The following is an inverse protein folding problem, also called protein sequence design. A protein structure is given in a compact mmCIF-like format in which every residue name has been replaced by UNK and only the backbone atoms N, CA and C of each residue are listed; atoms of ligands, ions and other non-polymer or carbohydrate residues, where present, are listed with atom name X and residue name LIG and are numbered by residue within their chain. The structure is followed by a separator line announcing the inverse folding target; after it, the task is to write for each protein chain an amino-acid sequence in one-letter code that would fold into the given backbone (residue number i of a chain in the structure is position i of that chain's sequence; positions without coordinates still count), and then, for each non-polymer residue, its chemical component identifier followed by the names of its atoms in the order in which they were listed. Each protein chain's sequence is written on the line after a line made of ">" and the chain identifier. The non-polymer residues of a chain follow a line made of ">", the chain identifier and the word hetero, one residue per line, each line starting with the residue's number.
data_IF_784098249014
#
_entry.id   IF_784098249014
#
_cell.length_a   1.000
_cell.length_b   1.000
_cell.length_c   1.000
_cell.angle_alpha   90.00
_cell.angle_beta   90.00
_cell.angle_gamma   90.00
#
_symmetry.space_group_name_H-M   'P 1'
#
loop_
_entity.id
_entity.type
_entity.pdbx_description
1 polymer ?
#
# COMPACT_ATOMS: atom_id res chain seq x y z
N UNK A 1 20.40 16.40 1.56
CA UNK A 1 20.96 14.76 0.63
C UNK A 1 19.73 13.85 1.15
N UNK A 2 19.25 13.03 0.35
CA UNK A 2 18.32 11.86 0.16
C UNK A 2 19.23 11.02 -0.48
N UNK A 3 20.83 11.04 -0.58
CA UNK A 3 21.37 9.64 -1.17
C UNK A 3 22.00 8.68 -0.13
N UNK A 4 21.37 8.61 1.46
CA UNK A 4 21.81 7.31 1.93
C UNK A 4 20.41 6.91 2.35
N UNK A 5 19.20 7.34 2.00
CA UNK A 5 18.32 6.74 2.73
C UNK A 5 17.33 5.74 1.72
N UNK A 6 17.40 4.35 2.33
CA UNK A 6 16.64 3.18 1.89
C UNK A 6 15.23 3.64 0.86
N UNK A 7 14.90 3.49 -0.09
CA UNK A 7 13.91 3.35 -0.94
C UNK A 7 12.92 1.72 -0.67
N UNK A 8 11.80 1.94 -0.25
CA UNK A 8 11.21 0.50 0.02
C UNK A 8 10.31 0.53 -1.09
N UNK A 9 10.13 -0.99 -1.31
CA UNK A 9 8.84 -1.62 -2.20
C UNK A 9 7.47 -2.01 -1.56
N UNK A 10 6.47 -1.90 -1.40
CA UNK A 10 5.54 -2.01 -0.89
C UNK A 10 4.39 -2.29 -1.90
N UNK A 11 4.32 -4.15 -1.61
CA UNK A 11 3.88 -4.94 -2.83
C UNK A 11 2.80 -5.35 -2.37
N UNK A 12 0.87 -5.45 -2.99
CA UNK A 12 0.18 -6.05 -2.49
C UNK A 12 -0.64 -6.39 -3.24
N UNK A 13 -0.62 -8.08 -3.50
CA UNK A 13 -0.38 -9.11 -4.30
C UNK A 13 -2.20 -9.52 -4.13
N UNK A 14 -3.13 -9.70 -5.15
CA UNK A 14 -4.18 -10.79 -5.11
C UNK A 14 -3.78 -11.93 -6.00
N UNK A 15 -3.99 -12.88 -5.17
CA UNK A 15 -3.31 -14.21 -5.71
C UNK A 15 -4.72 -15.11 -6.40
N UNK A 16 -6.10 -14.23 -5.92
CA UNK A 16 -7.32 -14.93 -6.20
C UNK A 16 -7.75 -14.57 -7.61
N UNK A 17 -8.83 -15.30 -8.09
CA UNK A 17 -9.57 -14.80 -9.45
C UNK A 17 -10.39 -13.66 -9.34
N UNK A 18 -10.73 -13.24 -8.03
CA UNK A 18 -11.86 -12.34 -7.99
C UNK A 18 -11.26 -11.05 -7.53
N UNK A 19 -12.04 -10.09 -7.67
CA UNK A 19 -11.47 -8.52 -7.39
C UNK A 19 -11.47 -8.22 -5.62
N UNK A 20 -10.53 -8.06 -5.64
CA UNK A 20 -10.46 -7.08 -4.58
C UNK A 20 -10.43 -5.84 -3.93
N UNK A 21 -11.61 -5.75 -2.96
CA UNK A 21 -11.86 -4.30 -2.72
C UNK A 21 -11.85 -3.82 -1.33
N UNK A 22 -12.05 -2.32 -1.18
CA UNK A 22 -12.32 -1.49 0.56
C UNK A 22 -10.80 -2.10 0.99
N UNK A 23 -9.51 -2.47 0.65
CA UNK A 23 -8.52 -3.06 1.26
C UNK A 23 -7.70 -1.43 2.15
N UNK A 24 -7.72 -1.70 3.52
CA UNK A 24 -7.12 -1.26 4.37
C UNK A 24 -5.95 -1.45 5.12
N UNK A 25 -4.90 -0.76 4.67
CA UNK A 25 -4.20 -1.10 5.45
C UNK A 25 -3.45 -0.85 7.05
N UNK A 26 -2.49 -1.07 7.99
CA UNK A 26 -2.26 -0.69 8.48
C UNK A 26 -0.97 0.30 8.23
N UNK A 27 -0.74 1.47 8.09
CA UNK A 27 0.48 2.09 8.16
C UNK A 27 0.81 3.32 9.32
N UNK A 28 0.63 2.87 10.63
CA UNK A 28 0.89 3.65 11.36
C UNK A 28 2.32 4.14 11.70
N UNK A 29 2.74 5.80 11.53
CA UNK A 29 3.54 6.30 11.39
C UNK A 29 4.26 7.13 9.91
N UNK A 30 3.05 5.93 8.97
CA UNK A 30 4.16 6.14 8.01
C UNK A 30 4.78 7.58 7.74
N UNK A 31 5.79 7.45 6.85
CA UNK A 31 6.32 9.23 6.45
C UNK A 31 7.43 8.64 5.42
N UNK A 32 7.93 9.59 4.37
CA UNK A 32 8.56 9.57 3.46
C UNK A 32 9.46 10.88 3.07
N UNK A 33 10.26 10.72 2.60
CA UNK A 33 11.01 11.94 2.11
C UNK A 33 10.98 12.12 0.81
N UNK A 34 10.30 11.62 -0.19
CA UNK A 34 9.77 11.69 -1.49
C UNK A 34 8.44 11.55 -1.65
N UNK A 35 7.42 12.02 -2.59
CA UNK A 35 6.25 11.66 -2.54
C UNK A 35 5.78 10.71 -2.40
N UNK A 36 4.98 10.15 -2.25
CA UNK A 36 3.94 8.46 -2.04
C UNK A 36 2.89 8.87 -3.14
N UNK A 37 2.92 7.81 -4.38
CA UNK A 37 1.69 7.77 -5.11
C UNK A 37 0.59 8.05 -4.91
N UNK A 38 -0.53 8.91 -4.69
CA UNK A 38 -1.31 9.24 -3.85
C UNK A 38 -2.68 8.68 -4.82
N UNK A 39 -2.38 8.02 -5.65
CA UNK A 39 -3.16 7.84 -6.89
C UNK A 39 -3.55 5.83 -6.15
N UNK A 40 -2.38 5.36 -5.76
CA UNK A 40 -2.68 4.15 -5.04
C UNK A 40 -3.10 4.04 -4.17
N UNK A 41 -2.93 4.77 -2.95
CA UNK A 41 -3.12 4.64 -1.89
C UNK A 41 -3.87 6.41 -0.94
N UNK A 42 -4.47 6.17 -0.27
CA UNK A 42 -4.74 7.68 0.87
C UNK A 42 -4.31 7.08 2.12
N UNK A 43 -3.43 8.05 2.99
CA UNK A 43 -3.12 7.97 3.94
C UNK A 43 -3.85 8.52 4.85
N UNK A 44 -4.59 8.23 6.14
CA UNK A 44 -5.57 9.15 7.32
C UNK A 44 -4.97 8.16 8.34
N UNK A 45 -4.11 9.34 9.19
CA UNK A 45 -3.75 9.04 10.41
C UNK A 45 -2.96 7.58 10.42
N UNK A 46 -3.72 6.34 10.91
CA UNK A 46 -2.56 5.30 10.59
C UNK A 46 -2.92 3.99 9.73
N UNK A 47 -4.07 4.73 9.43
CA UNK A 47 -4.82 3.71 8.09
C UNK A 47 -4.51 4.08 6.48
N UNK A 48 -4.35 3.47 5.61
CA UNK A 48 -3.60 3.54 4.17
C UNK A 48 -4.80 2.81 3.73
N UNK A 49 -5.84 3.81 2.52
CA UNK A 49 -7.19 3.01 2.18
C UNK A 49 -6.53 2.85 0.67
N UNK A 50 -6.45 1.86 0.15
CA UNK A 50 -6.12 1.48 -1.15
C UNK A 50 -7.20 2.35 -2.16
N UNK A 51 -7.11 3.02 -3.13
CA UNK A 51 -7.96 3.28 -4.04
C UNK A 51 -8.88 2.59 -4.63
N UNK A 52 -8.05 2.22 -5.54
CA UNK A 52 -8.14 0.62 -6.64
C UNK A 52 -8.12 -0.28 -5.71
N UNK A 53 -9.41 -1.00 -5.94
CA UNK A 53 -9.25 -2.32 -5.88
C UNK A 53 -8.05 -2.91 -6.20
N UNK A 54 -7.79 -4.20 -6.12
CA UNK A 54 -6.57 -4.91 -6.71
C UNK A 54 -7.14 -6.14 -7.28
N UNK A 55 -7.46 -6.28 -8.97
CA UNK A 55 -8.00 -7.07 -9.73
C UNK A 55 -7.38 -8.22 -9.59
N UNK A 56 -7.83 -9.63 -10.59
CA UNK A 56 -7.70 -10.80 -10.27
C UNK A 56 -6.00 -11.09 -10.98
N UNK A 57 -5.32 -11.36 -10.23
CA UNK A 57 -3.71 -12.04 -10.35
C UNK A 57 -3.09 -10.98 -10.35
N UNK A 58 -3.64 -9.96 -10.25
CA UNK A 58 -2.63 -8.45 -9.74
C UNK A 58 -2.08 -7.92 -9.12
N UNK A 59 -1.12 -6.99 -9.32
CA UNK A 59 -0.77 -6.04 -8.14
C UNK A 59 -0.92 -4.67 -7.96
N UNK A 60 -0.38 -4.09 -6.58
CA UNK A 60 -0.39 -2.70 -6.54
C UNK A 60 0.67 -2.25 -5.78
N UNK A 61 1.55 -1.67 -6.75
CA UNK A 61 2.73 -1.11 -6.09
C UNK A 61 2.84 0.01 -6.03
N UNK A 62 3.41 0.75 -4.39
CA UNK A 62 3.75 1.77 -4.45
C UNK A 62 5.16 2.30 -3.20
N UNK A 63 5.75 3.27 -3.46
CA UNK A 63 7.01 3.19 -2.75
C UNK A 63 7.16 4.35 -2.02
N UNK A 64 7.72 4.52 -1.32
CA UNK A 64 8.43 5.54 -0.05
C UNK A 64 9.63 5.50 0.42
N UNK A 65 10.45 6.95 1.01
CA UNK A 65 11.86 6.94 1.36
C UNK A 65 11.89 7.27 2.61
N UNK A 66 12.71 6.02 3.58
CA UNK A 66 12.75 6.10 4.78
C UNK A 66 14.04 5.76 5.55
N UNK A 67 14.02 6.23 6.90
CA UNK A 67 15.17 5.54 7.38
C UNK A 67 15.11 3.71 7.62
N UNK A 68 13.58 3.76 8.21
CA UNK A 68 13.73 2.54 8.36
C UNK A 68 12.37 1.59 7.71
N UNK A 69 11.99 0.36 7.47
CA UNK A 69 11.06 -0.10 7.06
C UNK A 69 9.38 -0.46 7.87
N UNK A 70 8.54 0.27 7.10
CA UNK A 70 7.63 0.64 8.19
C UNK A 70 6.96 -0.58 8.01
N UNK A 71 6.12 -1.52 9.56
CA UNK A 71 5.42 -2.87 8.78
C UNK A 71 3.71 -2.30 8.70
N UNK A 72 3.85 -2.35 7.54
CA UNK A 72 2.57 -2.55 6.61
C UNK A 72 1.94 -3.75 6.73
N UNK A 73 0.82 -3.62 7.19
CA UNK A 73 0.07 -4.89 7.08
C UNK A 73 -1.51 -4.75 6.55
N UNK A 74 -2.13 -5.84 6.14
CA UNK A 74 -3.84 -5.79 5.71
C UNK A 74 -4.76 -5.79 6.85
N UNK A 75 -5.31 -4.99 7.25
CA UNK A 75 -6.30 -4.48 8.31
C UNK A 75 -7.76 -4.83 7.95
N UNK A 76 -7.59 -4.57 6.71
CA UNK A 76 -9.14 -5.12 6.28
C UNK A 76 -9.21 -5.01 5.10
N UNK A 77 -10.54 -6.23 4.11
CA UNK A 77 -10.70 -6.13 2.63
C UNK A 77 -11.93 -6.39 2.65
N UNK A 78 -12.66 -6.90 1.32
CA UNK A 78 -13.29 -7.70 0.85
C UNK A 78 -13.08 -8.08 -0.54
N UNK A 79 -13.90 -9.63 -0.71
CA UNK A 79 -13.47 -10.40 -2.03
C UNK A 79 -14.67 -10.13 -2.96
N UNK A 80 -14.42 -9.53 -3.83
CA UNK A 80 -16.28 -9.97 -4.70
C UNK A 80 -15.93 -10.79 -6.25
N UNK A 81 -16.36 -12.00 -5.75
CA UNK A 81 -16.79 -12.80 -7.03
C UNK A 81 -17.58 -13.00 -7.74
N UNK A 82 -18.05 -12.90 -9.04
CA UNK A 82 -19.16 -12.98 -9.99
C UNK A 82 -18.82 -14.85 -10.28
#
# INVERSE_FOLDING_TARGET
>A
MIKNTPEWEVRLTNPCYCYAQDIVLACVGLKSLTPIDRSKISISGNECKVFEGVADRSEIVFKYVWAEKFDIKILSGSIACS
#
